data_IF_947971435410
#
_entry.id   IF_947971435410
#
_cell.length_a   1.000
_cell.length_b   1.000
_cell.length_c   1.000
_cell.angle_alpha   90.00
_cell.angle_beta   90.00
_cell.angle_gamma   90.00
#
_symmetry.space_group_name_H-M   'P 1'
#
loop_
_entity.id
_entity.type
_entity.pdbx_description
1 polymer ?
#
# COMPACT_ATOMS: atom_id res chain seq x y z
N UNK A 1 -10.25 -12.32 19.63
CA UNK A 1 -10.95 -13.18 18.87
C UNK A 1 -12.35 -12.67 17.89
N UNK A 2 -12.36 -12.88 16.52
CA UNK A 2 -13.87 -12.53 15.83
C UNK A 2 -14.12 -13.62 15.07
N UNK A 3 -15.51 -14.39 14.97
CA UNK A 3 -15.75 -15.55 14.62
C UNK A 3 -16.13 -15.52 13.50
N UNK A 4 -15.81 -16.75 11.96
CA UNK A 4 -16.04 -16.45 11.15
C UNK A 4 -16.47 -17.91 10.53
N UNK A 5 -17.68 -17.68 9.85
CA UNK A 5 -18.06 -19.57 9.37
C UNK A 5 -17.20 -19.81 8.16
N UNK A 6 -16.82 -21.09 8.15
CA UNK A 6 -15.87 -22.03 6.87
C UNK A 6 -16.87 -22.88 6.67
N UNK A 7 -16.09 -23.61 5.19
CA UNK A 7 -17.27 -24.69 4.37
C UNK A 7 -16.64 -25.90 5.51
N UNK A 8 -18.27 -26.92 5.68
CA UNK A 8 -17.75 -28.11 6.79
C UNK A 8 -16.88 -28.68 5.59
N UNK A 9 -16.92 -28.49 4.35
CA UNK A 9 -15.86 -29.60 3.87
C UNK A 9 -14.56 -29.48 4.12
N UNK A 10 -13.83 -27.83 4.40
CA UNK A 10 -12.37 -27.65 4.17
C UNK A 10 -12.56 -27.88 5.69
N UNK A 11 -13.19 -27.51 6.74
CA UNK A 11 -13.30 -27.55 8.23
C UNK A 11 -13.12 -29.60 8.74
N UNK A 12 -13.26 -30.04 7.74
CA UNK A 12 -13.34 -31.91 7.95
C UNK A 12 -11.95 -32.34 7.62
N UNK A 13 -11.78 -31.57 6.33
CA UNK A 13 -10.02 -32.26 5.76
C UNK A 13 -9.35 -31.53 6.61
N UNK A 14 -9.32 -30.63 7.17
CA UNK A 14 -8.33 -29.64 7.87
C UNK A 14 -8.33 -30.03 9.01
N UNK A 15 -9.16 -30.85 9.49
CA UNK A 15 -9.53 -31.49 11.37
C UNK A 15 -8.88 -32.98 11.01
N UNK A 16 -8.84 -33.21 10.28
CA UNK A 16 -8.56 -34.66 9.79
C UNK A 16 -6.61 -34.77 9.20
N UNK A 17 -6.18 -33.26 8.57
CA UNK A 17 -4.88 -33.19 8.58
C UNK A 17 -4.17 -33.10 9.62
N UNK A 18 -4.98 -32.54 10.82
CA UNK A 18 -4.20 -31.44 11.59
C UNK A 18 -5.23 -30.40 12.61
N UNK A 19 -4.50 -29.74 13.59
CA UNK A 19 -5.01 -28.39 13.96
C UNK A 19 -5.96 -27.40 13.05
N UNK A 20 -6.99 -27.86 13.18
CA UNK A 20 -8.35 -26.56 12.49
C UNK A 20 -7.90 -25.07 12.89
N UNK A 21 -7.58 -24.77 13.75
CA UNK A 21 -7.29 -23.15 14.35
C UNK A 21 -5.96 -23.43 13.80
N UNK A 22 -4.62 -23.85 13.65
CA UNK A 22 -3.19 -23.50 13.51
C UNK A 22 -3.58 -23.69 11.40
N UNK A 23 -4.11 -24.18 11.32
CA UNK A 23 -4.28 -24.17 9.86
C UNK A 23 -4.74 -22.98 9.06
N UNK A 24 -6.09 -22.40 9.81
CA UNK A 24 -7.11 -21.54 9.30
C UNK A 24 -6.08 -20.01 9.54
N UNK A 25 -5.27 -19.95 11.13
CA UNK A 25 -4.43 -19.34 10.88
C UNK A 25 -3.01 -18.70 10.34
N UNK A 26 -2.57 -19.88 9.55
CA UNK A 26 -1.45 -20.10 8.86
C UNK A 26 -2.35 -19.61 7.49
N UNK A 27 -2.99 -19.97 6.61
CA UNK A 27 -3.40 -19.66 5.78
C UNK A 27 -4.12 -18.37 5.50
N UNK A 28 -4.51 -17.72 6.84
CA UNK A 28 -5.22 -16.20 7.01
C UNK A 28 -3.90 -15.53 7.06
N UNK A 29 -2.61 -15.93 7.92
CA UNK A 29 -0.87 -14.89 7.38
C UNK A 29 -1.14 -15.17 6.20
N UNK A 30 -0.95 -15.98 5.38
CA UNK A 30 -0.08 -15.86 3.86
C UNK A 30 -0.88 -15.61 3.34
N UNK A 31 -2.34 -15.29 2.97
CA UNK A 31 -3.43 -14.87 2.36
C UNK A 31 -3.30 -12.78 2.66
N UNK A 32 -3.07 -12.92 4.01
CA UNK A 32 -3.02 -11.44 4.24
C UNK A 32 -1.41 -11.08 3.86
N UNK A 33 -0.78 -11.35 3.84
CA UNK A 33 0.93 -11.08 3.49
C UNK A 33 0.90 -10.92 2.12
N UNK A 34 0.13 -11.65 1.01
CA UNK A 34 -0.02 -11.44 -0.18
C UNK A 34 -1.18 -10.18 -0.36
N UNK A 35 -2.33 -10.14 0.45
CA UNK A 35 -2.65 -9.06 0.18
C UNK A 35 -2.53 -7.73 0.22
N UNK A 36 -1.10 -7.56 1.50
CA UNK A 36 -0.15 -6.51 1.61
C UNK A 36 0.83 -6.31 0.25
N UNK A 37 1.45 -7.17 0.34
CA UNK A 37 1.81 -7.29 -1.10
C UNK A 37 1.24 -6.62 -2.31
N UNK A 38 0.51 -7.07 -2.41
CA UNK A 38 -0.67 -6.32 -3.91
C UNK A 38 -0.65 -4.97 -3.51
N UNK A 39 -1.08 -4.73 -2.01
CA UNK A 39 -1.35 -3.26 -2.00
C UNK A 39 -0.59 -2.55 -1.87
N UNK A 40 0.65 -3.06 -1.30
CA UNK A 40 2.17 -2.38 -1.71
C UNK A 40 2.22 -1.73 -3.33
N UNK A 41 2.40 -3.03 -3.82
CA UNK A 41 2.85 -2.93 -5.61
C UNK A 41 1.78 -2.18 -5.98
N UNK A 42 0.45 -2.05 -5.93
CA UNK A 42 -0.64 -0.79 -6.58
C UNK A 42 -0.16 0.70 -6.29
N UNK A 43 0.09 0.68 -4.50
CA UNK A 43 1.06 1.77 -4.55
C UNK A 43 2.23 2.80 -4.57
N UNK A 44 3.24 1.75 -5.06
CA UNK A 44 4.37 1.62 -5.48
C UNK A 44 4.45 2.01 -7.02
N UNK A 45 3.45 1.32 -8.10
CA UNK A 45 3.21 2.38 -9.00
C UNK A 45 3.02 3.65 -9.30
N UNK A 46 1.88 3.52 -8.37
CA UNK A 46 1.54 5.01 -8.55
C UNK A 46 2.05 6.13 -7.78
N UNK A 47 3.40 5.93 -7.12
CA UNK A 47 4.04 6.74 -6.55
C UNK A 47 5.06 6.63 -7.85
N UNK A 48 5.57 5.58 -8.11
CA UNK A 48 6.52 5.86 -9.73
C UNK A 48 5.42 6.66 -10.68
N UNK A 49 4.50 6.39 -11.08
CA UNK A 49 3.79 7.26 -12.19
C UNK A 49 4.08 8.57 -11.82
N UNK A 50 3.74 9.19 -10.53
CA UNK A 50 4.14 10.70 -10.32
C UNK A 50 5.38 10.87 -10.42
N UNK A 51 5.99 10.12 -9.46
CA UNK A 51 7.89 10.23 -10.21
C UNK A 51 8.32 10.79 -11.65
N UNK A 52 7.76 9.57 -12.52
CA UNK A 52 7.82 9.79 -13.64
C UNK A 52 6.73 11.00 -14.36
N UNK A 53 6.07 11.52 -13.67
CA UNK A 53 5.38 12.81 -14.16
C UNK A 53 5.77 13.86 -14.32
N UNK A 54 6.43 14.19 -12.82
CA UNK A 54 7.19 15.30 -12.36
C UNK A 54 8.65 15.47 -12.18
N UNK A 55 9.01 14.05 -13.23
CA UNK A 55 10.78 14.36 -13.00
C UNK A 55 11.58 14.02 -11.96
N UNK A 56 10.62 13.66 -10.46
CA UNK A 56 11.94 13.95 -9.44
C UNK A 56 11.00 13.12 -8.12
N UNK A 57 11.68 12.64 -7.16
CA UNK A 57 10.99 11.56 -6.38
C UNK A 57 10.41 12.68 -5.44
N UNK A 58 9.10 11.74 -4.51
CA UNK A 58 8.15 12.76 -4.07
C UNK A 58 8.71 14.06 -2.94
N UNK A 59 9.61 13.58 -1.87
CA UNK A 59 9.92 14.40 -0.78
C UNK A 59 11.15 15.74 -1.96
N UNK A 60 11.67 15.61 -2.75
CA UNK A 60 11.72 16.65 -3.73
C UNK A 60 10.82 17.59 -3.73
N UNK A 61 9.88 16.99 -4.99
CA UNK A 61 8.48 17.42 -5.36
C UNK A 61 8.18 18.14 -4.13
N UNK A 62 7.37 17.78 -3.05
CA UNK A 62 6.76 18.31 -1.59
C UNK A 62 7.74 19.39 -1.43
N UNK A 63 8.44 19.65 -1.18
CA UNK A 63 9.81 20.39 -0.54
C UNK A 63 9.99 21.67 -1.41
N UNK A 64 9.70 21.43 -3.04
CA UNK A 64 9.90 22.59 -3.91
C UNK A 64 8.69 23.29 -4.35
N UNK A 65 7.50 22.50 -4.16
CA UNK A 65 5.83 23.50 -4.45
C UNK A 65 5.89 23.91 -2.77
N UNK A 66 6.34 23.74 -1.34
CA UNK A 66 6.18 24.64 -0.76
C UNK A 66 6.78 25.71 -0.28
N UNK A 67 8.02 26.02 -1.13
CA UNK A 67 9.33 26.95 -1.02
C UNK A 67 9.42 27.71 -2.28
N UNK A 68 9.08 26.95 -3.33
CA UNK A 68 9.34 27.57 -4.49
C UNK A 68 8.12 28.07 -5.69
N UNK A 69 7.47 29.49 -5.23
CA UNK A 69 6.53 29.74 -6.20
C UNK A 69 6.88 30.00 -7.60
N UNK A 70 8.06 30.02 -8.45
CA UNK A 70 8.56 30.26 -9.45
C UNK A 70 7.72 28.63 -10.09
N UNK A 71 8.32 27.61 -9.35
CA UNK A 71 8.24 26.40 -9.73
C UNK A 71 6.78 25.56 -9.88
N UNK A 72 6.00 26.22 -8.91
CA UNK A 72 4.64 25.99 -8.78
C UNK A 72 4.08 26.39 -10.16
N UNK A 73 4.47 27.55 -10.58
CA UNK A 73 3.73 28.37 -11.66
C UNK A 73 4.34 27.48 -12.98
N UNK A 74 5.48 27.22 -13.10
CA UNK A 74 6.37 26.27 -14.12
C UNK A 74 5.44 25.10 -14.06
N UNK A 75 5.05 24.18 -12.83
CA UNK A 75 4.38 22.92 -12.58
C UNK A 75 2.95 23.02 -13.44
N UNK A 76 2.40 23.76 -13.05
CA UNK A 76 0.81 24.02 -13.22
C UNK A 76 0.60 25.16 -14.99
N UNK A 77 1.77 25.22 -15.33
CA UNK A 77 1.77 25.90 -16.53
C UNK A 77 2.22 25.08 -17.79
N UNK A 78 3.18 24.09 -17.51
CA UNK A 78 4.09 22.97 -18.38
C UNK A 78 3.56 21.44 -17.97
N UNK A 79 2.78 21.63 -16.77
CA UNK A 79 3.17 19.52 -16.97
C UNK A 79 1.69 19.29 -15.96
N UNK A 80 0.74 20.02 -15.26
CA UNK A 80 -0.16 19.33 -14.78
C UNK A 80 -0.98 20.75 -14.05
N UNK A 81 -2.15 21.09 -14.32
CA UNK A 81 -3.25 22.00 -13.82
C UNK A 81 -3.57 21.79 -12.66
N UNK A 82 -3.53 20.22 -12.01
CA UNK A 82 -4.29 19.19 -11.40
C UNK A 82 -3.46 18.90 -10.22
N UNK A 83 -1.97 19.47 -10.45
CA UNK A 83 -0.98 18.99 -9.38
C UNK A 83 -0.78 18.92 -8.10
N UNK A 84 -1.96 20.16 -7.50
CA UNK A 84 -2.54 19.67 -6.02
C UNK A 84 -2.99 18.29 -5.51
N UNK A 85 -3.94 17.78 -6.69
CA UNK A 85 -4.87 16.47 -6.44
C UNK A 85 -3.67 14.95 -6.60
N UNK A 86 -3.04 15.87 -7.83
CA UNK A 86 -1.83 14.98 -7.75
C UNK A 86 -0.65 14.53 -6.64
N UNK A 87 -0.59 15.69 -5.80
CA UNK A 87 0.30 16.00 -4.77
C UNK A 87 -0.46 15.02 -3.08
N UNK A 88 -1.72 15.36 -3.39
CA UNK A 88 -2.69 14.51 -2.35
C UNK A 88 -2.99 13.04 -2.13
N UNK A 89 -2.45 12.68 -4.27
CA UNK A 89 -2.89 10.88 -3.95
C UNK A 89 -1.52 10.70 -3.66
N UNK A 90 -0.37 11.19 -4.50
CA UNK A 90 1.26 11.11 -4.19
C UNK A 90 1.43 11.03 -3.17
N UNK A 91 0.84 11.82 -1.59
CA UNK A 91 0.87 11.89 -0.45
C UNK A 91 0.55 10.48 -0.28
N UNK A 92 -0.64 10.06 -0.44
CA UNK A 92 -1.62 9.10 0.14
C UNK A 92 -0.51 7.82 -0.19
N UNK A 93 0.24 7.51 -1.74
CA UNK A 93 0.41 6.65 -1.82
C UNK A 93 2.15 6.34 -1.01
N UNK A 94 2.63 7.56 -0.96
CA UNK A 94 3.73 7.12 -0.25
C UNK A 94 3.60 7.19 1.42
N UNK A 95 2.74 7.85 2.00
CA UNK A 95 2.59 7.18 3.40
C UNK A 95 2.03 6.18 3.60
N UNK A 96 1.06 5.60 2.37
CA UNK A 96 0.47 4.29 2.48
C UNK A 96 1.57 2.82 2.37
N UNK A 97 2.36 3.27 1.44
CA UNK A 97 3.55 2.67 1.48
C UNK A 97 4.14 2.10 2.90
N UNK A 98 4.79 3.15 3.39
CA UNK A 98 5.21 2.70 4.89
C UNK A 98 3.97 2.15 5.84
N UNK A 99 2.84 2.44 5.91
CA UNK A 99 1.87 2.13 7.12
C UNK A 99 1.86 0.96 6.47
N UNK A 100 1.63 0.39 5.19
CA UNK A 100 1.88 -1.21 4.87
C UNK A 100 2.91 -1.91 5.16
N UNK A 101 4.04 -1.74 5.21
CA UNK A 101 5.22 -2.29 5.32
C UNK A 101 5.13 -2.51 6.92
N UNK A 102 4.55 -1.53 7.81
CA UNK A 102 5.19 -1.73 9.29
C UNK A 102 3.73 -2.40 9.35
N UNK A 103 2.39 -2.42 9.17
CA UNK A 103 1.99 -3.66 9.28
C UNK A 103 2.27 -5.18 8.88
N UNK A 104 3.08 -5.09 7.50
CA UNK A 104 3.34 -6.49 7.20
C UNK A 104 4.58 -6.98 8.02
N UNK A 105 5.76 -6.08 8.72
CA UNK A 105 6.54 -6.34 9.51
C UNK A 105 5.99 -6.77 10.99
N UNK A 106 4.85 -6.39 11.33
CA UNK A 106 3.80 -6.74 12.44
C UNK A 106 3.57 -8.42 12.71
N UNK A 107 3.26 -8.90 11.15
CA UNK A 107 2.57 -9.84 10.72
C UNK A 107 3.83 -11.18 10.52
N UNK A 108 5.15 -10.70 9.98
CA UNK A 108 6.22 -11.49 10.44
C UNK A 108 6.98 -11.61 11.42
N UNK A 109 6.86 -10.69 12.55
CA UNK A 109 7.56 -10.87 13.55
C UNK A 109 6.73 -11.27 14.79
N UNK A 110 5.69 -11.76 14.50
CA UNK A 110 4.86 -12.58 15.12
C UNK A 110 4.85 -13.79 14.90
#
# INVERSE_FOLDING_TARGET
MATVTINDTYAEVLSALGDLQEAIDTALQRYTIEQIGTKIAELQRRDAHYQQKYGMDYHTFSERIAEDESFVNQIEASVSKTWEFDLSDWEFCHKGIEDWIRKLQAILLT
#
